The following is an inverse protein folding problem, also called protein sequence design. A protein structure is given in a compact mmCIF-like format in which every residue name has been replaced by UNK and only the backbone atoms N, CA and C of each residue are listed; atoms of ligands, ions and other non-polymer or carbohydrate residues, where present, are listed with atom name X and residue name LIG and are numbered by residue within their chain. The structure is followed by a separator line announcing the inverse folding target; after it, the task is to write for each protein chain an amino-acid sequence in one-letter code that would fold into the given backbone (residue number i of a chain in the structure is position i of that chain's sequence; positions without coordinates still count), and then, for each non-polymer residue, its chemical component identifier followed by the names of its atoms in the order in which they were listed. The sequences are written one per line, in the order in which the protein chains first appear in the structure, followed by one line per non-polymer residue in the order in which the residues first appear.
data_IF_287956137117
#
_entry.id   IF_287956137117
#
_cell.length_a   1.000
_cell.length_b   1.000
_cell.length_c   1.000
_cell.angle_alpha   90.00
_cell.angle_beta   90.00
_cell.angle_gamma   90.00
#
_symmetry.space_group_name_H-M   'P 1'
#
loop_
_entity.id
_entity.type
_entity.pdbx_description
1 polymer ?
#
# COMPACT_ATOMS: atom_id res chain seq x y z
N UNK A 1 12.42 -1.85 -0.49
CA UNK A 1 11.17 -3.13 -0.18
C UNK A 1 10.73 -3.36 -1.26
N UNK A 2 10.01 -4.56 -1.20
CA UNK A 2 9.01 -5.25 -2.58
C UNK A 2 7.67 -4.93 -2.67
N UNK A 3 7.38 -4.71 -4.23
CA UNK A 3 6.06 -4.65 -4.37
C UNK A 3 5.18 -6.02 -4.34
N UNK A 4 4.34 -6.20 -3.90
CA UNK A 4 3.74 -7.80 -3.69
C UNK A 4 2.74 -7.70 -4.53
N UNK A 5 2.22 -7.13 -5.46
CA UNK A 5 1.21 -7.70 -6.26
C UNK A 5 1.88 -6.93 -7.96
N UNK A 6 0.85 -7.42 -8.60
CA UNK A 6 0.93 -6.75 -10.02
C UNK A 6 0.33 -5.34 -9.72
N UNK A 7 0.87 -4.24 -10.51
CA UNK A 7 -0.42 -3.35 -10.77
C UNK A 7 -1.86 -3.19 -11.39
N UNK A 8 -2.42 -2.86 -10.44
CA UNK A 8 -3.88 -2.54 -10.62
C UNK A 8 -4.25 -1.67 -11.87
N UNK A 9 -5.06 -1.96 -12.36
CA UNK A 9 -5.09 -1.02 -13.74
C UNK A 9 -6.27 0.49 -12.97
N UNK A 10 -6.61 0.24 -12.03
CA UNK A 10 -7.77 1.01 -11.71
C UNK A 10 -6.63 2.21 -10.37
N UNK A 11 -5.58 1.74 -9.80
CA UNK A 11 -4.46 2.30 -9.33
C UNK A 11 -4.09 4.28 -9.73
N UNK A 12 -3.88 4.71 -9.33
CA UNK A 12 -4.20 6.41 -9.74
C UNK A 12 -2.50 6.71 -9.95
N UNK A 13 -1.62 5.68 -9.39
CA UNK A 13 -0.20 5.65 -9.96
C UNK A 13 0.82 6.54 -8.97
N UNK A 14 -0.34 7.17 -7.55
CA UNK A 14 0.53 7.83 -6.82
C UNK A 14 0.71 7.61 -5.26
N UNK A 15 0.32 6.96 -5.04
CA UNK A 15 0.72 6.36 -3.19
C UNK A 15 1.27 4.71 -3.65
N UNK A 16 1.95 4.66 -2.49
CA UNK A 16 2.00 2.93 -2.03
C UNK A 16 1.96 2.92 -0.39
N UNK A 17 1.34 2.23 0.25
CA UNK A 17 1.41 1.49 1.39
C UNK A 17 2.59 1.02 1.60
N UNK A 18 3.09 1.22 3.31
CA UNK A 18 4.46 0.28 3.40
C UNK A 18 3.32 -0.54 4.40
N UNK A 19 3.87 -1.97 4.79
CA UNK A 19 3.47 -2.90 5.34
C UNK A 19 4.62 -3.65 5.73
N UNK A 20 4.40 -4.63 6.63
CA UNK A 20 4.79 -5.38 7.16
C UNK A 20 4.82 -6.63 8.04
N UNK A 21 5.29 -8.03 7.14
CA UNK A 21 4.54 -9.50 7.43
C UNK A 21 5.60 -9.63 8.50
N UNK A 22 4.95 -10.47 9.58
CA UNK A 22 6.00 -10.84 10.58
C UNK A 22 5.68 -12.74 10.18
N UNK A 23 7.15 -12.95 9.78
CA UNK A 23 7.12 -15.05 9.58
C UNK A 23 7.83 -15.43 10.78
N UNK A 24 7.98 -15.31 11.85
CA UNK A 24 7.92 -15.45 13.42
C UNK A 24 8.91 -14.28 13.46
N UNK A 25 8.92 -14.86 14.95
CA UNK A 25 9.79 -13.74 16.74
C UNK A 25 10.84 -13.10 16.00
N UNK A 26 11.73 -13.68 14.66
CA UNK A 26 12.78 -13.06 13.93
C UNK A 26 13.10 -12.39 13.06
N UNK A 27 12.08 -12.69 12.11
CA UNK A 27 11.67 -12.39 11.31
C UNK A 27 10.86 -11.88 10.09
N UNK A 28 10.79 -10.47 9.63
CA UNK A 28 9.96 -9.77 8.85
C UNK A 28 10.15 -9.67 7.70
N UNK A 29 8.77 -9.78 6.87
CA UNK A 29 9.03 -8.92 5.34
C UNK A 29 8.58 -7.24 5.39
N UNK A 30 9.55 -6.51 4.92
CA UNK A 30 8.53 -5.42 4.29
C UNK A 30 8.47 -5.29 3.10
N UNK A 31 7.13 -4.94 2.50
CA UNK A 31 6.56 -4.67 1.49
C UNK A 31 5.70 -3.64 0.80
N UNK A 32 5.41 -3.69 -0.38
CA UNK A 32 4.47 -2.22 -0.44
C UNK A 32 3.63 -2.63 -1.14
N UNK A 33 2.45 -2.01 -0.93
CA UNK A 33 1.30 -2.55 -1.66
C UNK A 33 0.81 -1.37 -2.08
N UNK A 34 -0.07 -1.20 -3.81
CA UNK A 34 -0.44 0.14 -3.90
C UNK A 34 -1.89 0.25 -3.24
N UNK A 35 -1.99 1.56 -3.30
CA UNK A 35 -3.01 2.30 -2.55
C UNK A 35 -3.46 3.80 -3.42
N UNK A 36 -4.63 3.81 -3.22
CA UNK A 36 -4.95 5.19 -3.51
C UNK A 36 -5.82 5.96 -2.05
N UNK A 37 -5.12 7.41 -1.97
CA UNK A 37 -5.78 7.79 -0.67
C UNK A 37 -7.11 8.55 -1.08
N UNK A 38 -8.38 8.73 -0.49
CA UNK A 38 -9.82 8.55 -0.41
C UNK A 38 -9.88 9.86 -0.03
N UNK A 39 -9.42 10.04 1.48
CA UNK A 39 -9.84 11.11 2.06
C UNK A 39 -8.93 11.09 3.63
N UNK A 40 -8.38 12.08 4.05
CA UNK A 40 -8.07 12.54 4.92
C UNK A 40 -8.43 12.55 6.53
N UNK A 41 -8.54 12.16 7.60
CA UNK A 41 -9.13 11.78 8.31
C UNK A 41 -9.11 13.47 9.51
N UNK A 42 -10.04 13.71 10.62
CA UNK A 42 -9.71 14.88 11.17
C UNK A 42 -8.50 14.13 12.41
N UNK A 43 -8.37 12.81 12.75
CA UNK A 43 -7.30 12.65 13.80
C UNK A 43 -6.20 12.11 12.92
N UNK A 44 -5.87 12.77 11.86
CA UNK A 44 -4.39 12.49 11.35
C UNK A 44 -4.07 11.31 10.55
N UNK A 45 -5.86 10.36 10.69
CA UNK A 45 -5.17 9.02 9.76
C UNK A 45 -5.69 9.02 8.30
N UNK A 46 -4.88 8.59 7.42
CA UNK A 46 -5.68 8.34 6.30
C UNK A 46 -6.57 7.41 5.48
N UNK A 47 -7.73 7.80 5.31
CA UNK A 47 -8.65 6.30 4.32
C UNK A 47 -8.47 6.27 3.37
N UNK A 48 -7.86 4.92 3.25
CA UNK A 48 -7.16 4.39 1.46
C UNK A 48 -7.92 3.23 1.20
N UNK A 49 -7.87 2.77 -0.15
CA UNK A 49 -8.41 2.00 -1.07
C UNK A 49 -6.51 1.05 -1.19
N UNK A 50 -7.03 0.01 -0.64
CA UNK A 50 -5.61 -0.84 -0.51
C UNK A 50 -5.98 -1.84 -1.81
N UNK A 51 -5.44 -2.23 -2.85
CA UNK A 51 -5.49 -3.16 -3.96
C UNK A 51 -4.40 -4.50 -3.70
N UNK A 52 -5.45 -5.48 -3.23
CA UNK A 52 -5.06 -7.20 -2.25
C UNK A 52 -5.02 -7.09 -0.64
N UNK A 53 -4.98 -7.86 -0.42
CA UNK A 53 -5.67 -7.97 1.34
C UNK A 53 -4.49 -8.83 1.84
N UNK A 54 -3.94 -9.14 1.45
CA UNK A 54 -2.26 -9.41 2.56
C UNK A 54 -1.28 -9.74 1.74
N UNK A 55 -0.38 -10.06 2.53
CA UNK A 55 0.91 -10.60 1.54
C UNK A 55 0.64 -11.94 1.15
N UNK A 56 0.66 -12.13 -0.18
CA UNK A 56 0.80 -12.44 -1.57
C UNK A 56 -0.46 -12.94 -2.32
N UNK A 57 -1.73 -11.62 -1.89
CA UNK A 57 -2.83 -11.77 -2.23
C UNK A 57 -2.57 -10.73 -3.42
N UNK A 58 -3.37 -10.91 -4.32
CA UNK A 58 -3.01 -10.10 -5.34
C UNK A 58 -4.39 -9.76 -6.24
N UNK A 59 -5.95 -10.14 -5.60
CA UNK A 59 -6.82 -9.97 -5.41
C UNK A 59 -7.56 -9.05 -4.55
N UNK A 60 -8.55 -8.04 -4.89
CA UNK A 60 -9.54 -7.79 -4.40
C UNK A 60 -9.08 -6.01 -3.83
N UNK A 61 -10.06 -5.54 -3.62
CA UNK A 61 -9.98 -3.90 -2.67
C UNK A 61 -10.67 -4.18 -1.53
N UNK A 62 -10.06 -3.06 -0.43
CA UNK A 62 -9.96 -2.91 0.64
C UNK A 62 -10.09 -2.32 1.29
N UNK A 63 -10.75 -1.11 2.02
CA UNK A 63 -10.76 0.14 2.66
C UNK A 63 -10.12 -0.31 4.00
N UNK A 64 -8.95 0.79 4.01
CA UNK A 64 -8.19 0.54 5.47
C UNK A 64 -8.20 2.19 6.15
N UNK A 65 -8.00 2.71 7.34
CA UNK A 65 -7.46 3.63 8.21
C UNK A 65 -6.16 3.59 8.53
N UNK A 66 -4.89 4.53 8.27
CA UNK A 66 -4.01 4.53 8.39
C UNK A 66 -3.37 5.52 8.64
N UNK A 67 -2.45 5.57 9.46
CA UNK A 67 -1.67 6.60 9.87
C UNK A 67 -0.67 7.07 8.54
N UNK A 68 -0.73 8.05 8.76
CA UNK A 68 0.01 9.04 7.18
C UNK A 68 1.48 8.87 7.11
N UNK A 69 2.10 8.41 8.16
CA UNK A 69 3.30 8.37 7.83
C UNK A 69 3.46 6.96 7.12
N UNK A 70 2.35 5.57 6.99
CA UNK A 70 2.48 4.86 6.53
C UNK A 70 2.17 4.58 4.68
N UNK A 71 1.95 5.43 4.36
CA UNK A 71 1.40 6.06 3.02
C UNK A 71 2.97 6.88 2.34
N UNK A 72 3.21 6.61 1.42
CA UNK A 72 4.41 7.13 0.51
C UNK A 72 4.06 7.36 -0.56
N UNK A 73 4.87 8.36 -1.65
CA UNK A 73 4.55 8.38 -2.69
C UNK A 73 5.02 7.74 -3.73
N UNK A 74 4.91 7.21 -4.88
CA UNK A 74 5.31 5.99 -5.45
C UNK A 74 6.65 6.13 -6.00
N UNK A 75 6.67 7.78 -6.74
CA UNK A 75 7.72 8.74 -7.06
C UNK A 75 9.10 8.42 -6.17
N UNK A 76 9.00 8.16 -5.03
CA UNK A 76 10.09 7.96 -3.83
C UNK A 76 10.58 6.74 -3.97
N UNK A 77 9.99 5.80 -4.25
CA UNK A 77 10.24 4.31 -4.74
C UNK A 77 10.49 4.02 -6.15
N UNK A 78 10.35 5.15 -6.93
CA UNK A 78 10.55 4.76 -8.30
C UNK A 78 10.09 3.82 -9.06
N UNK A 79 8.47 3.95 -8.77
CA UNK A 79 7.35 3.48 -9.25
C UNK A 79 6.70 4.11 -9.93
N UNK A 80 6.45 4.15 -11.27
CA UNK A 80 5.58 4.39 -11.99
C UNK A 80 4.25 3.49 -12.77
N UNK A 81 3.01 4.48 -13.03
CA UNK A 81 1.95 3.53 -13.23
C UNK A 81 2.10 3.53 -15.23
N UNK A 82 1.87 1.93 -14.94
CA UNK A 82 1.95 1.37 -16.42
C UNK A 82 0.65 1.93 -17.44
N UNK A 83 1.40 2.71 -18.45
CA UNK A 83 0.21 2.78 -19.34
C UNK A 83 -0.25 1.38 -20.33
#
# INVERSE_FOLDING_TARGET
MKLMSMQPEKWQGRYLLKCTHVLNSKSRIRYLMYCDIIKQMPDGRLKIKVYGERYCSVDGEKIRYVDAGRVVTAEAYGVEKSE
#
